data_IF_157368248057
#
_entry.id   IF_157368248057
#
_cell.length_a   1.000
_cell.length_b   1.000
_cell.length_c   1.000
_cell.angle_alpha   90.00
_cell.angle_beta   90.00
_cell.angle_gamma   90.00
#
_symmetry.space_group_name_H-M   'P 1'
#
loop_
_entity.id
_entity.type
_entity.pdbx_description
1 polymer ?
#
# COMPACT_ATOMS: atom_id res chain seq x y z
N UNK A 1 -3.82 19.12 -11.82
CA UNK A 1 -3.85 18.28 -10.28
C UNK A 1 -4.92 20.22 -9.24
N UNK A 2 -4.03 21.15 -9.04
CA UNK A 2 -5.02 21.95 -8.44
C UNK A 2 -5.61 22.11 -9.01
N UNK A 3 -6.22 22.66 -9.86
CA UNK A 3 -7.52 23.38 -10.44
C UNK A 3 -8.73 22.68 -10.08
N UNK A 4 -8.53 21.11 -10.33
CA UNK A 4 -9.72 20.31 -9.70
C UNK A 4 -9.91 20.54 -8.55
N UNK A 5 -9.02 20.81 -7.39
CA UNK A 5 -9.66 20.60 -6.21
C UNK A 5 -10.38 22.39 -5.93
N UNK A 6 -10.21 23.50 -6.62
CA UNK A 6 -11.07 24.48 -6.49
C UNK A 6 -12.80 24.49 -7.10
N UNK A 7 -12.53 23.61 -8.16
CA UNK A 7 -13.78 23.33 -8.84
C UNK A 7 -14.56 22.40 -8.48
N UNK A 8 -15.32 22.93 -6.92
CA UNK A 8 -15.70 22.20 -6.57
C UNK A 8 -16.89 21.08 -7.27
N UNK A 9 -17.58 21.39 -8.05
CA UNK A 9 -19.04 20.81 -9.26
C UNK A 9 -18.34 19.74 -9.63
N UNK A 10 -17.15 19.66 -10.51
CA UNK A 10 -15.93 18.59 -11.26
C UNK A 10 -15.39 18.01 -10.11
N UNK A 11 -14.97 18.41 -8.62
CA UNK A 11 -14.50 17.37 -7.91
C UNK A 11 -15.37 16.69 -7.46
N UNK A 12 -16.57 17.07 -7.17
CA UNK A 12 -17.56 16.53 -6.88
C UNK A 12 -17.97 15.34 -7.53
N UNK A 13 -18.22 15.55 -8.64
CA UNK A 13 -18.32 14.53 -10.12
C UNK A 13 -17.46 13.50 -10.17
N UNK A 14 -15.92 13.61 -10.15
CA UNK A 14 -15.22 13.12 -10.45
C UNK A 14 -14.71 11.87 -9.30
N UNK A 15 -14.47 12.67 -7.83
CA UNK A 15 -14.18 12.17 -6.44
C UNK A 15 -15.53 11.90 -5.50
N UNK A 16 -16.62 12.36 -5.48
CA UNK A 16 -17.49 12.20 -4.90
C UNK A 16 -18.05 11.04 -4.41
N UNK A 17 -18.13 10.17 -3.53
CA UNK A 17 -17.96 8.85 -3.37
C UNK A 17 -19.11 8.73 -2.60
N UNK A 18 -20.43 9.51 -2.18
CA UNK A 18 -20.98 9.49 -1.67
C UNK A 18 -22.17 9.05 -2.22
N UNK A 19 -22.27 8.84 -3.51
CA UNK A 19 -23.15 8.41 -4.34
C UNK A 19 -22.74 6.76 -4.88
N UNK A 20 -21.59 6.88 -4.86
CA UNK A 20 -21.14 5.14 -4.94
C UNK A 20 -21.94 4.19 -3.64
N UNK A 21 -22.87 3.48 -4.20
CA UNK A 21 -23.43 2.84 -3.69
C UNK A 21 -22.76 1.59 -3.97
N UNK A 22 -22.17 0.78 -2.53
CA UNK A 22 -21.61 -0.70 -2.53
C UNK A 22 -21.95 -1.68 -3.10
N UNK A 23 -23.27 -1.57 -3.45
CA UNK A 23 -24.10 -2.99 -4.13
C UNK A 23 -24.59 -2.70 -5.90
N UNK A 24 -24.03 -1.31 -6.31
CA UNK A 24 -24.34 -1.14 -7.86
C UNK A 24 -22.98 -1.60 -8.56
N UNK A 25 -22.13 -2.13 -8.22
CA UNK A 25 -20.95 -2.73 -8.93
C UNK A 25 -20.94 -4.36 -8.34
N UNK A 26 -21.37 -4.68 -9.77
CA UNK A 26 -22.07 -6.69 -9.22
C UNK A 26 -20.19 -7.37 -8.59
N UNK A 27 -20.77 -7.89 -7.74
CA UNK A 27 -19.28 -8.71 -7.04
C UNK A 27 -18.39 -9.35 -7.98
N UNK A 28 -19.63 -9.99 -9.00
CA UNK A 28 -18.36 -10.30 -10.14
C UNK A 28 -17.75 -9.73 -10.90
N UNK A 29 -17.95 -8.20 -11.06
CA UNK A 29 -16.77 -7.13 -11.47
C UNK A 29 -15.65 -6.99 -10.45
N UNK A 30 -16.00 -7.16 -9.11
CA UNK A 30 -14.82 -6.68 -8.98
C UNK A 30 -13.53 -7.69 -8.23
N UNK A 31 -14.02 -8.55 -9.06
CA UNK A 31 -13.01 -10.03 -8.53
C UNK A 31 -11.64 -9.52 -9.45
N UNK A 32 -10.60 -8.75 -9.33
CA UNK A 32 -9.15 -8.65 -10.13
C UNK A 32 -8.35 -9.87 -9.65
N UNK A 33 -8.74 -11.42 -10.13
CA UNK A 33 -7.78 -12.61 -9.44
C UNK A 33 -6.37 -12.60 -10.01
N UNK A 34 -6.26 -12.26 -11.13
CA UNK A 34 -4.51 -11.27 -11.82
C UNK A 34 -3.99 -10.62 -10.66
N UNK A 35 -4.92 -9.80 -10.39
CA UNK A 35 -4.27 -8.87 -9.70
C UNK A 35 -3.64 -9.12 -7.93
N UNK A 36 -4.55 -9.94 -7.30
CA UNK A 36 -4.34 -10.87 -6.18
C UNK A 36 -3.57 -11.53 -6.35
N UNK A 37 -3.08 -12.61 -7.27
CA UNK A 37 -2.25 -13.44 -7.49
C UNK A 37 -0.99 -12.50 -7.31
N UNK A 38 -0.98 -11.74 -8.63
CA UNK A 38 0.53 -10.94 -8.75
C UNK A 38 1.36 -10.43 -7.65
N UNK A 39 -0.39 -9.95 -6.70
CA UNK A 39 -0.27 -9.35 -5.26
C UNK A 39 0.59 -10.25 -3.95
N UNK A 40 0.05 -12.01 -3.99
CA UNK A 40 0.50 -12.75 -3.86
C UNK A 40 1.44 -12.94 -3.65
N UNK A 41 2.23 -13.54 -4.88
CA UNK A 41 3.29 -13.69 -5.70
C UNK A 41 4.76 -13.18 -4.81
N UNK A 42 4.45 -11.63 -5.16
CA UNK A 42 5.57 -10.05 -4.51
C UNK A 42 5.44 -10.26 -3.21
N UNK A 43 4.43 -10.76 -2.21
CA UNK A 43 4.16 -11.22 -1.04
C UNK A 43 5.22 -11.94 -0.09
N UNK A 44 4.82 -12.74 -0.75
CA UNK A 44 5.80 -14.35 -0.99
C UNK A 44 7.66 -14.28 -1.36
N UNK A 45 7.78 -13.35 -2.02
CA UNK A 45 9.40 -13.12 -2.42
C UNK A 45 9.67 -12.05 -1.49
N UNK A 46 9.38 -10.87 -1.51
CA UNK A 46 9.70 -9.62 -0.65
C UNK A 46 9.68 -9.92 0.66
N UNK A 47 8.56 -10.73 1.23
CA UNK A 47 8.33 -10.88 3.09
C UNK A 47 9.49 -11.74 3.30
N UNK A 48 9.84 -12.74 3.07
CA UNK A 48 11.41 -13.46 3.23
C UNK A 48 12.64 -12.47 2.47
N UNK A 49 13.01 -11.77 2.01
CA UNK A 49 13.64 -11.23 1.19
C UNK A 49 14.17 -9.72 2.27
N UNK A 50 13.00 -9.85 3.60
CA UNK A 50 13.01 -8.16 4.08
C UNK A 50 13.89 -9.13 5.16
N UNK A 51 14.16 -9.66 5.88
CA UNK A 51 14.53 -10.14 7.10
C UNK A 51 15.97 -9.71 7.15
N UNK A 52 16.79 -10.50 6.24
CA UNK A 52 18.26 -10.29 5.43
C UNK A 52 18.55 -8.79 5.29
N UNK A 53 17.75 -8.10 5.01
CA UNK A 53 18.00 -6.64 4.55
C UNK A 53 17.98 -5.82 5.88
N UNK A 54 16.72 -5.93 6.61
CA UNK A 54 16.77 -5.44 8.06
C UNK A 54 17.87 -5.71 9.16
N UNK A 55 18.11 -7.36 8.89
CA UNK A 55 19.34 -7.70 9.46
C UNK A 55 20.47 -6.70 9.52
N UNK A 56 21.14 -6.51 8.21
CA UNK A 56 22.02 -5.67 7.41
C UNK A 56 21.85 -4.38 8.04
N UNK A 57 20.53 -3.55 8.20
CA UNK A 57 20.94 -2.36 8.43
C UNK A 57 20.82 -2.10 10.08
N UNK A 58 20.28 -3.41 10.58
CA UNK A 58 20.60 -3.76 12.01
C UNK A 58 21.93 -3.55 12.92
N UNK A 59 22.44 -4.11 12.06
CA UNK A 59 24.06 -4.55 12.45
C UNK A 59 24.75 -3.24 11.95
N UNK A 60 24.55 -2.48 11.08
CA UNK A 60 25.14 -1.64 10.75
C UNK A 60 24.56 0.13 11.35
N UNK A 61 23.49 0.29 12.22
CA UNK A 61 22.97 1.27 13.00
C UNK A 61 23.74 2.12 13.43
N UNK A 62 24.97 1.87 13.91
CA UNK A 62 26.16 2.79 14.33
C UNK A 62 26.58 3.69 13.30
N UNK A 63 27.04 2.50 12.68
CA UNK A 63 27.82 3.54 11.44
C UNK A 63 27.31 5.27 10.76
N UNK A 64 26.06 4.64 10.64
CA UNK A 64 25.02 5.78 10.06
C UNK A 64 23.48 5.99 10.32
N UNK A 65 22.61 6.99 11.39
CA UNK A 65 21.75 7.16 11.61
C UNK A 65 20.30 7.07 10.29
N UNK A 66 21.30 6.93 9.41
CA UNK A 66 20.40 6.83 8.20
C UNK A 66 19.68 5.16 7.83
N UNK A 67 20.72 4.34 8.60
CA UNK A 67 20.03 3.16 8.79
C UNK A 67 18.78 3.03 9.63
N UNK A 68 18.49 3.88 10.81
CA UNK A 68 17.47 3.85 11.83
C UNK A 68 16.51 3.60 11.14
N UNK A 69 16.76 5.19 10.19
CA UNK A 69 15.30 5.63 9.81
C UNK A 69 14.60 4.70 8.31
N UNK A 70 15.24 3.90 8.05
CA UNK A 70 15.95 2.58 7.12
C UNK A 70 14.61 1.67 7.76
N UNK A 71 15.04 1.22 9.25
CA UNK A 71 14.63 0.51 9.49
C UNK A 71 13.24 1.21 10.08
N UNK A 72 12.87 2.22 10.65
CA UNK A 72 11.36 2.66 10.79
C UNK A 72 10.42 2.82 9.67
N UNK A 73 10.98 3.15 8.75
CA UNK A 73 10.10 2.81 7.34
C UNK A 73 9.91 2.10 6.63
N UNK A 74 11.02 0.63 7.12
CA UNK A 74 10.77 -0.99 6.59
C UNK A 74 9.43 -1.51 8.26
N UNK A 75 9.71 -1.21 9.28
CA UNK A 75 8.25 -1.31 9.73
C UNK A 75 6.79 -0.77 9.48
N UNK A 76 7.18 0.17 9.08
CA UNK A 76 6.01 1.04 8.11
C UNK A 76 5.09 0.43 7.42
N UNK A 77 5.88 0.02 6.33
CA UNK A 77 5.92 -0.79 5.21
C UNK A 77 5.13 -1.77 5.16
N UNK A 78 5.61 -2.74 6.11
CA UNK A 78 5.45 -4.08 6.44
C UNK A 78 3.96 -4.16 7.50
N UNK A 79 3.66 -3.14 7.67
CA UNK A 79 2.70 -2.92 8.57
C UNK A 79 1.49 -2.47 7.56
N UNK A 80 1.34 -1.71 7.02
CA UNK A 80 0.45 -1.28 5.55
C UNK A 80 0.21 -2.13 4.72
N UNK A 81 1.18 -3.26 4.43
CA UNK A 81 1.20 -4.43 3.85
C UNK A 81 0.06 -5.19 4.60
N UNK A 82 0.00 -6.14 5.71
CA UNK A 82 -0.27 -6.57 6.19
C UNK A 82 -2.07 -6.21 6.38
N UNK A 83 -2.16 -5.06 6.21
CA UNK A 83 -3.22 -4.78 6.60
C UNK A 83 -4.15 -4.58 5.56
N UNK A 84 -3.39 -4.59 4.38
CA UNK A 84 -4.40 -4.82 3.00
C UNK A 84 -4.64 -6.26 2.71
N UNK A 85 -3.97 -7.16 3.47
CA UNK A 85 -4.47 -8.40 3.58
C UNK A 85 -5.65 -9.24 4.34
N UNK A 86 -5.79 -8.43 5.52
CA UNK A 86 -7.28 -8.60 5.88
C UNK A 86 -8.21 -7.86 5.36
N UNK A 87 -8.41 -7.32 4.76
CA UNK A 87 -9.69 -6.65 4.43
C UNK A 87 -9.85 -6.88 3.13
#
# INVERSE_FOLDING_TARGET
>A
MEYILWNRDEFDRIYNCTGINVDDVPIEQRRYPLAAIICIIFGCIYYPLYFPCLYSFWKNRAKNPCYIFLIYLSILISELFGFQHLL
#
